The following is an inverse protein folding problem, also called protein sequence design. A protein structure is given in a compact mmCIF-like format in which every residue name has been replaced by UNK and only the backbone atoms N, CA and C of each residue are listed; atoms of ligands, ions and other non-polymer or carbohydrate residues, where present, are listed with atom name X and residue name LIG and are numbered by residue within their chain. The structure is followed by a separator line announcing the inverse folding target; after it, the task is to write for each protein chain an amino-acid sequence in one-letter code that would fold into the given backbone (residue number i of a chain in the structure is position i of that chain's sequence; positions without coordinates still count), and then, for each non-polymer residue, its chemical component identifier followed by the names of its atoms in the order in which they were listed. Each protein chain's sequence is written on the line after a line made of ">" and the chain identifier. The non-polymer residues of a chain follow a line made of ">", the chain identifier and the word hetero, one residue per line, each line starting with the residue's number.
data_IF_481942369097
#
_entry.id   IF_481942369097
#
_cell.length_a   1.000
_cell.length_b   1.000
_cell.length_c   1.000
_cell.angle_alpha   90.00
_cell.angle_beta   90.00
_cell.angle_gamma   90.00
#
_symmetry.space_group_name_H-M   'P 1'
#
loop_
_entity.id
_entity.type
_entity.pdbx_description
1 polymer ?
#
# COMPACT_ATOMS: atom_id res chain seq x y z
N UNK A 1 -11.31 -15.23 6.20
CA UNK A 1 -9.62 -14.45 5.87
C UNK A 1 -8.80 -15.44 7.31
N UNK A 2 -7.27 -15.10 6.70
CA UNK A 2 -6.26 -15.91 7.37
C UNK A 2 -5.97 -14.75 8.26
N UNK A 3 -6.36 -15.18 9.76
CA UNK A 3 -5.76 -13.59 10.83
C UNK A 3 -4.42 -13.96 11.01
N UNK A 4 -3.79 -12.75 10.93
CA UNK A 4 -1.90 -13.01 11.58
C UNK A 4 -1.68 -13.90 12.60
N UNK A 5 -2.76 -14.33 13.24
CA UNK A 5 -2.45 -15.62 14.42
C UNK A 5 -1.96 -16.84 13.54
N UNK A 6 -2.53 -17.09 12.29
CA UNK A 6 -2.05 -18.54 11.49
C UNK A 6 -1.15 -18.52 10.72
N UNK A 7 -0.32 -17.22 11.04
CA UNK A 7 1.64 -17.25 10.84
C UNK A 7 2.08 -17.86 11.78
N UNK A 8 2.00 -17.76 13.11
CA UNK A 8 2.65 -17.75 14.29
C UNK A 8 3.76 -18.53 13.98
N UNK A 9 3.03 -19.85 13.59
CA UNK A 9 3.80 -21.36 13.81
C UNK A 9 5.08 -21.60 12.84
N UNK A 10 5.06 -20.28 12.12
CA UNK A 10 6.16 -19.94 11.39
C UNK A 10 7.45 -19.74 11.74
N UNK A 11 8.54 -21.13 12.48
CA UNK A 11 9.68 -20.89 12.69
C UNK A 11 10.65 -19.86 12.07
N UNK A 12 10.77 -19.12 11.05
CA UNK A 12 11.79 -18.24 10.18
C UNK A 12 11.03 -16.89 10.86
N UNK A 13 11.43 -15.83 11.67
CA UNK A 13 11.03 -14.79 11.60
C UNK A 13 10.56 -13.91 10.92
N UNK A 14 11.95 -13.60 9.73
CA UNK A 14 11.71 -13.12 8.35
C UNK A 14 10.46 -13.59 7.21
N UNK A 15 10.33 -15.13 7.74
CA UNK A 15 9.41 -15.39 6.47
C UNK A 15 8.09 -14.94 7.57
N UNK A 16 7.75 -15.31 8.64
CA UNK A 16 6.45 -15.00 9.48
C UNK A 16 6.14 -13.50 9.18
N UNK A 17 7.22 -12.35 9.27
CA UNK A 17 6.67 -11.15 8.73
C UNK A 17 6.56 -10.95 7.19
N UNK A 18 7.37 -11.41 6.28
CA UNK A 18 6.61 -11.30 5.15
C UNK A 18 5.36 -11.98 4.81
N UNK A 19 4.87 -12.90 5.21
CA UNK A 19 3.60 -13.44 5.55
C UNK A 19 2.10 -12.88 6.26
N UNK A 20 2.71 -11.66 6.85
CA UNK A 20 2.15 -10.91 7.49
C UNK A 20 1.70 -9.57 6.83
N UNK A 21 2.87 -9.35 6.36
CA UNK A 21 2.93 -8.27 5.08
C UNK A 21 2.51 -8.31 3.93
N UNK A 22 2.45 -9.63 3.71
CA UNK A 22 2.14 -9.99 1.91
C UNK A 22 0.40 -9.85 2.04
N UNK A 23 0.01 -10.67 3.29
CA UNK A 23 -1.46 -10.87 3.79
C UNK A 23 -1.90 -8.97 3.81
N UNK A 24 -1.64 -8.19 4.41
CA UNK A 24 -1.91 -7.14 4.60
C UNK A 24 -1.91 -6.03 3.58
N UNK A 25 -0.91 -6.54 2.51
CA UNK A 25 -0.60 -5.66 1.60
C UNK A 25 -1.67 -6.17 0.62
N UNK A 26 -2.18 -7.53 0.40
CA UNK A 26 -3.53 -8.02 -0.08
C UNK A 26 -4.93 -6.77 0.46
N UNK A 27 -4.82 -7.29 1.73
CA UNK A 27 -6.41 -6.81 2.54
C UNK A 27 -6.19 -5.33 1.99
N UNK A 28 -5.20 -4.61 1.51
CA UNK A 28 -5.34 -3.39 1.12
C UNK A 28 -5.16 -2.84 -0.03
N UNK A 29 -5.24 -3.84 -1.06
CA UNK A 29 -5.32 -3.77 -2.25
C UNK A 29 -3.77 -2.75 -2.69
N UNK A 30 -2.77 -3.51 -1.72
CA UNK A 30 -1.28 -2.75 -2.13
C UNK A 30 -0.71 -3.13 -3.41
N UNK A 31 -1.16 -3.92 -3.32
CA UNK A 31 -0.59 -5.55 -4.50
C UNK A 31 -1.01 -5.05 -5.68
N UNK A 32 -1.94 -4.52 -6.26
CA UNK A 32 -2.47 -4.03 -7.32
C UNK A 32 -1.86 -2.82 -7.77
N UNK A 33 -1.26 -2.24 -6.73
CA UNK A 33 -0.52 -0.77 -7.41
C UNK A 33 0.56 -0.81 -7.97
N UNK A 34 0.66 -0.37 -9.26
CA UNK A 34 2.07 -0.58 -9.60
C UNK A 34 3.21 0.74 -8.78
N UNK A 35 4.48 0.45 -8.99
CA UNK A 35 5.15 1.55 -8.16
C UNK A 35 5.66 2.50 -9.14
N UNK A 36 5.33 2.38 -10.68
CA UNK A 36 5.44 4.00 -11.67
C UNK A 36 4.04 4.79 -10.81
N UNK A 37 2.82 3.92 -10.60
CA UNK A 37 2.04 4.72 -10.87
C UNK A 37 1.82 5.41 -9.15
N UNK A 38 2.68 5.26 -8.22
CA UNK A 38 2.61 5.74 -6.85
C UNK A 38 4.14 6.96 -7.26
N UNK A 39 4.76 6.68 -8.18
CA UNK A 39 5.67 7.50 -8.06
C UNK A 39 5.30 8.73 -8.67
N UNK A 40 4.43 8.61 -10.20
CA UNK A 40 3.54 9.38 -10.64
C UNK A 40 2.72 10.39 -9.74
N UNK A 41 1.98 9.79 -8.70
CA UNK A 41 1.46 10.22 -7.57
C UNK A 41 1.96 11.19 -7.04
N UNK A 42 3.21 11.08 -6.73
CA UNK A 42 4.03 11.51 -5.65
C UNK A 42 4.66 12.64 -6.26
N UNK A 43 4.96 12.58 -7.44
CA UNK A 43 5.50 13.60 -8.47
C UNK A 43 4.59 14.86 -8.92
N UNK A 44 3.03 14.27 -8.52
CA UNK A 44 2.25 15.36 -8.91
C UNK A 44 1.99 15.87 -7.64
N UNK A 45 2.32 15.83 -6.25
CA UNK A 45 2.42 16.11 -5.33
C UNK A 45 3.75 17.17 -4.64
N UNK A 46 4.65 17.03 -5.59
CA UNK A 46 5.83 17.37 -5.61
C UNK A 46 6.22 17.19 -4.46
N UNK A 47 6.41 15.74 -4.06
CA UNK A 47 6.78 15.39 -3.17
C UNK A 47 8.71 14.58 -2.96
N UNK A 48 8.76 14.83 -4.39
CA UNK A 48 9.79 14.24 -4.90
C UNK A 48 11.28 15.15 -4.15
N UNK A 49 11.15 15.75 -3.83
CA UNK A 49 12.42 17.03 -3.61
C UNK A 49 11.98 17.07 -1.76
N UNK A 50 11.71 16.22 -1.14
CA UNK A 50 11.67 16.44 -0.01
C UNK A 50 11.42 15.24 1.58
N UNK A 51 12.35 15.02 1.51
CA UNK A 51 12.53 13.71 2.45
C UNK A 51 12.26 14.24 3.71
N UNK A 52 12.54 15.41 3.71
CA UNK A 52 11.69 16.11 4.92
C UNK A 52 10.96 17.28 5.14
N UNK A 53 9.94 16.92 4.20
CA UNK A 53 8.18 17.59 4.57
C UNK A 53 7.73 16.81 5.49
N UNK A 54 7.43 17.25 6.47
CA UNK A 54 5.54 16.80 7.23
C UNK A 54 4.77 16.93 6.43
N UNK A 55 4.56 15.38 6.53
CA UNK A 55 3.09 15.47 5.70
C UNK A 55 2.15 15.05 6.50
N UNK A 56 0.97 15.84 6.68
CA UNK A 56 -0.22 15.92 7.46
C UNK A 56 -1.26 15.06 7.17
N UNK A 57 -2.05 14.75 8.35
CA UNK A 57 -2.76 13.45 7.88
C UNK A 57 -3.66 13.95 6.81
N UNK A 58 -4.11 15.03 6.65
CA UNK A 58 -5.45 15.37 5.36
C UNK A 58 -4.27 14.88 3.85
N UNK A 59 -3.19 15.37 3.99
CA UNK A 59 -2.25 15.12 2.83
C UNK A 59 -2.40 13.51 2.80
N UNK A 60 -2.10 12.56 3.91
CA UNK A 60 -2.12 11.00 3.42
C UNK A 60 -2.95 10.92 3.16
N UNK A 61 -4.22 10.94 3.59
CA UNK A 61 -5.88 10.72 3.15
C UNK A 61 -6.02 11.43 1.65
N UNK A 62 -5.46 12.13 1.22
CA UNK A 62 -5.45 12.90 -0.42
C UNK A 62 -4.47 11.76 -0.99
N UNK A 63 -3.40 11.44 -0.99
CA UNK A 63 -3.01 10.64 -1.72
C UNK A 63 -3.06 8.69 -1.54
N UNK A 64 -3.87 8.32 -0.51
CA UNK A 64 -4.60 7.13 -0.34
C UNK A 64 -5.44 7.22 -1.05
N UNK A 65 -6.32 8.20 -1.17
CA UNK A 65 -7.28 8.35 -2.01
C UNK A 65 -6.71 8.12 -3.78
N UNK A 66 -5.94 9.21 -3.75
CA UNK A 66 -5.63 9.31 -5.22
C UNK A 66 -5.21 7.70 -5.95
N UNK A 67 -4.36 7.03 -4.75
CA UNK A 67 -3.56 5.73 -5.23
C UNK A 67 -4.75 5.01 -5.57
N UNK A 68 -5.96 4.86 -4.45
CA UNK A 68 -7.05 3.86 -4.40
C UNK A 68 -7.77 4.14 -6.20
N UNK A 69 -7.97 4.95 -6.08
CA UNK A 69 -8.67 5.74 -7.52
C UNK A 69 -8.40 4.95 -8.71
N UNK A 70 -6.53 5.33 -8.82
CA UNK A 70 -6.21 4.96 -9.83
C UNK A 70 -5.91 3.65 -9.87
N UNK A 71 -5.84 2.74 -8.94
CA UNK A 71 -5.76 1.19 -8.53
C UNK A 71 -7.37 0.62 -9.06
N UNK A 72 -8.48 1.22 -8.90
CA UNK A 72 -9.55 1.01 -8.90
C UNK A 72 -10.07 1.01 -10.55
N UNK A 73 -9.43 2.06 -11.32
CA UNK A 73 -10.13 2.12 -12.83
C UNK A 73 -8.71 1.17 -13.34
N UNK A 74 -7.81 0.86 -12.93
CA UNK A 74 -7.05 -0.60 -13.40
C UNK A 74 -7.10 -2.01 -13.53
N UNK A 75 -8.21 -2.07 -12.35
CA UNK A 75 -8.67 -3.42 -11.39
C UNK A 75 -10.03 -3.39 -11.15
N UNK A 76 -11.03 -2.70 -11.91
CA UNK A 76 -12.43 -2.69 -11.21
C UNK A 76 -12.94 -3.56 -10.45
N UNK A 77 -12.69 -4.97 -10.82
CA UNK A 77 -13.43 -6.29 -10.64
C UNK A 77 -12.42 -6.70 -9.17
N UNK A 78 -11.73 -6.31 -8.98
CA UNK A 78 -10.81 -6.33 -7.91
C UNK A 78 -10.76 -5.78 -6.31
N UNK A 79 -10.88 -4.11 -6.93
CA UNK A 79 -11.25 -3.72 -5.43
C UNK A 79 -12.56 -2.93 -5.30
N UNK A 80 -12.82 -3.42 -3.77
CA UNK A 80 -14.25 -3.05 -3.63
C UNK A 80 -14.13 -2.30 -2.80
#
# INVERSE_FOLDING_TARGET
>A
MHSFASFNDIRFSAYRTAMKLRTLQKRLCLDLTSLSNIISIFNEYEIIDSLNKMIDITEILDYLQKIFEKTSIEYPQLVH
#
